data_IF_682417445162
#
_entry.id   IF_682417445162
#
_cell.length_a   1.000
_cell.length_b   1.000
_cell.length_c   1.000
_cell.angle_alpha   90.00
_cell.angle_beta   90.00
_cell.angle_gamma   90.00
#
_symmetry.space_group_name_H-M   'P 1'
#
loop_
_entity.id
_entity.type
_entity.pdbx_description
1 polymer ?
#
# COMPACT_ATOMS: atom_id res chain seq x y z
N UNK A 1 32.16 -12.55 6.96
CA UNK A 1 31.36 -12.07 7.31
C UNK A 1 31.29 -10.61 6.97
N UNK A 2 32.01 -9.92 7.67
CA UNK A 2 32.30 -8.01 7.22
C UNK A 2 32.02 -7.57 6.03
N UNK A 3 32.72 -8.62 4.79
CA UNK A 3 32.17 -7.51 3.30
C UNK A 3 30.87 -8.02 3.11
N UNK A 4 30.30 -8.87 3.48
CA UNK A 4 28.75 -9.41 3.45
C UNK A 4 27.88 -8.47 4.09
N UNK A 5 28.40 -7.68 5.74
CA UNK A 5 27.60 -7.15 6.15
C UNK A 5 27.45 -6.11 5.59
N UNK A 6 29.00 -5.05 5.19
CA UNK A 6 28.62 -3.94 4.57
C UNK A 6 27.80 -4.00 3.14
N UNK A 7 27.83 -5.21 2.53
CA UNK A 7 26.73 -4.85 1.14
C UNK A 7 25.67 -4.95 1.48
N UNK A 8 24.69 -5.60 2.83
CA UNK A 8 23.75 -5.35 3.48
C UNK A 8 22.95 -4.45 3.71
N UNK A 9 24.30 -3.75 4.43
CA UNK A 9 24.46 -2.13 4.50
C UNK A 9 23.64 -1.23 3.55
N UNK A 10 24.35 -1.26 2.08
CA UNK A 10 24.76 -0.84 0.79
C UNK A 10 23.25 -1.25 0.72
N UNK A 11 22.48 -2.27 0.81
CA UNK A 11 21.31 -2.32 -0.24
C UNK A 11 21.47 -3.18 -0.75
N UNK A 12 22.78 -3.85 -0.97
CA UNK A 12 23.57 -4.55 -2.05
C UNK A 12 22.81 -6.11 -1.70
N UNK A 13 21.72 -6.20 -1.69
CA UNK A 13 21.14 -7.94 -1.25
C UNK A 13 21.57 -8.99 -1.62
N UNK A 14 21.54 -8.71 -3.67
CA UNK A 14 22.47 -9.90 -4.44
C UNK A 14 24.00 -10.15 -3.76
N UNK A 15 24.83 -9.24 -3.43
CA UNK A 15 26.01 -9.36 -3.45
C UNK A 15 26.40 -9.63 -1.49
N UNK A 16 25.67 -9.41 -1.42
CA UNK A 16 25.60 -10.30 -0.01
C UNK A 16 25.44 -11.39 0.07
N UNK A 17 24.80 -11.90 -0.60
CA UNK A 17 23.66 -13.75 -0.66
C UNK A 17 25.26 -14.19 -0.98
N UNK A 18 25.51 -13.43 -2.33
CA UNK A 18 26.68 -14.69 -3.01
C UNK A 18 27.75 -14.83 -1.71
N UNK A 19 28.20 -13.65 -0.92
CA UNK A 19 29.01 -13.76 0.07
C UNK A 19 28.67 -14.69 0.79
N UNK A 20 27.20 -14.50 1.25
CA UNK A 20 26.63 -15.75 2.66
C UNK A 20 27.18 -17.04 1.74
N UNK A 21 26.70 -17.22 0.78
CA UNK A 21 26.84 -18.85 0.28
C UNK A 21 27.76 -18.93 0.04
N UNK A 22 29.14 -18.17 -0.15
CA UNK A 22 30.88 -18.88 -0.44
C UNK A 22 30.62 -19.19 1.64
N UNK A 23 30.22 -18.72 2.43
CA UNK A 23 30.73 -18.86 3.49
C UNK A 23 30.11 -19.85 4.15
N UNK A 24 28.62 -20.52 4.30
CA UNK A 24 28.25 -21.81 4.16
C UNK A 24 28.59 -22.74 3.34
N UNK A 25 29.08 -22.87 1.78
CA UNK A 25 29.97 -23.69 1.27
C UNK A 25 31.50 -24.18 2.31
N UNK A 26 31.67 -22.86 2.62
CA UNK A 26 32.88 -23.58 3.42
C UNK A 26 32.51 -23.86 4.94
N UNK A 27 31.64 -23.16 5.84
CA UNK A 27 30.57 -24.20 7.32
C UNK A 27 29.19 -24.07 7.30
N UNK A 28 28.84 -25.05 6.41
CA UNK A 28 27.29 -25.24 6.40
C UNK A 28 26.62 -24.80 7.55
N UNK A 29 27.17 -25.52 8.76
CA UNK A 29 26.40 -24.72 9.78
C UNK A 29 26.57 -23.53 10.50
N UNK A 30 26.91 -22.42 9.80
CA UNK A 30 27.39 -21.25 10.45
C UNK A 30 26.12 -20.35 10.68
N UNK A 31 25.48 -20.70 11.39
CA UNK A 31 23.94 -20.21 12.18
C UNK A 31 24.04 -18.60 12.02
N UNK A 32 25.00 -17.60 12.02
CA UNK A 32 24.93 -16.44 11.89
C UNK A 32 25.02 -16.27 9.87
N UNK A 33 25.34 -17.11 9.28
CA UNK A 33 25.70 -16.84 7.89
C UNK A 33 24.17 -17.27 7.33
N UNK A 34 23.47 -18.50 8.00
CA UNK A 34 22.21 -18.77 7.79
C UNK A 34 21.30 -17.90 8.12
N UNK A 35 20.98 -17.43 9.28
CA UNK A 35 20.39 -16.42 9.51
C UNK A 35 20.14 -15.03 8.73
N UNK A 36 21.39 -14.64 8.04
CA UNK A 36 21.72 -13.47 7.75
C UNK A 36 21.43 -13.86 6.07
N UNK A 37 21.61 -14.72 5.41
CA UNK A 37 20.92 -15.47 4.38
C UNK A 37 19.71 -15.77 4.28
N UNK A 38 18.54 -15.65 5.53
CA UNK A 38 17.34 -15.89 5.74
C UNK A 38 17.15 -14.53 5.68
N UNK A 39 17.49 -13.30 6.28
CA UNK A 39 17.14 -11.79 6.25
C UNK A 39 17.15 -11.38 4.65
N UNK A 40 18.79 -11.36 4.52
CA UNK A 40 18.43 -10.64 2.42
C UNK A 40 17.81 -11.68 1.71
N UNK A 41 17.22 -13.37 2.00
CA UNK A 41 16.28 -13.48 0.80
C UNK A 41 14.93 -12.85 1.11
N UNK A 42 14.55 -12.84 2.32
CA UNK A 42 13.26 -12.04 2.36
C UNK A 42 13.33 -10.48 2.04
N UNK A 43 14.60 -9.64 2.23
CA UNK A 43 14.44 -8.59 1.52
C UNK A 43 14.32 -8.72 -0.12
N UNK A 44 14.70 -9.73 -0.94
CA UNK A 44 14.66 -9.89 -2.07
C UNK A 44 13.24 -10.52 -2.71
N UNK A 45 12.53 -10.38 -1.54
CA UNK A 45 10.63 -11.00 -1.80
C UNK A 45 10.79 -12.91 -1.64
N UNK A 46 12.07 -13.54 -1.90
CA UNK A 46 12.44 -14.54 -1.88
C UNK A 46 11.62 -15.38 -0.50
N UNK A 47 10.82 -14.91 0.04
CA UNK A 47 10.25 -15.40 1.46
C UNK A 47 10.10 -16.91 1.51
N UNK A 48 9.78 -17.93 0.67
CA UNK A 48 10.32 -19.62 0.73
C UNK A 48 11.94 -19.73 0.96
N UNK A 49 12.95 -19.04 0.36
CA UNK A 49 13.98 -19.42 0.96
C UNK A 49 14.48 -18.50 2.16
N UNK A 50 13.59 -17.50 2.63
CA UNK A 50 14.29 -16.96 4.02
C UNK A 50 13.94 -18.16 5.32
N UNK A 51 12.54 -18.59 4.56
CA UNK A 51 11.85 -19.30 5.89
C UNK A 51 13.01 -20.70 5.82
N UNK A 52 13.68 -21.15 4.92
CA UNK A 52 14.47 -22.69 4.83
C UNK A 52 15.68 -22.50 5.62
N UNK A 53 16.07 -20.75 5.62
CA UNK A 53 17.57 -20.63 5.74
C UNK A 53 17.51 -20.03 7.47
N UNK A 54 16.55 -19.51 7.87
CA UNK A 54 16.00 -19.17 9.33
C UNK A 54 15.96 -20.47 9.79
N UNK A 55 14.83 -20.89 9.50
CA UNK A 55 15.05 -22.32 9.99
C UNK A 55 15.88 -23.36 10.48
N UNK A 56 16.96 -23.57 9.54
CA UNK A 56 18.25 -23.98 9.50
C UNK A 56 19.32 -23.40 10.61
N UNK A 57 19.08 -21.78 10.45
CA UNK A 57 19.83 -20.91 11.72
C UNK A 57 19.11 -21.52 12.87
N UNK A 58 17.99 -21.61 13.04
CA UNK A 58 17.20 -21.89 14.37
C UNK A 58 17.56 -23.12 14.61
N UNK A 59 17.40 -24.37 13.77
CA UNK A 59 17.85 -25.94 14.40
C UNK A 59 19.53 -26.06 14.55
N UNK A 60 20.84 -24.74 14.16
CA UNK A 60 21.71 -24.78 14.35
C UNK A 60 21.74 -24.20 16.15
N UNK A 61 21.18 -23.35 16.22
CA UNK A 61 21.01 -22.52 17.72
C UNK A 61 19.91 -22.40 17.97
N UNK A 62 18.88 -23.08 18.70
CA UNK A 62 17.98 -23.06 19.29
C UNK A 62 17.73 -21.89 19.70
N UNK A 63 18.56 -21.63 21.54
CA UNK A 63 18.61 -20.90 22.19
C UNK A 63 18.31 -19.37 21.99
N UNK A 64 18.92 -18.80 20.19
CA UNK A 64 18.72 -17.48 20.02
C UNK A 64 17.60 -17.00 19.51
N UNK A 65 16.95 -15.84 20.79
CA UNK A 65 15.07 -15.81 20.15
C UNK A 65 15.14 -14.82 19.22
N UNK A 66 16.19 -14.33 18.80
CA UNK A 66 16.36 -13.05 17.50
C UNK A 66 16.26 -14.15 16.40
N UNK A 67 16.01 -15.62 16.07
CA UNK A 67 16.05 -15.98 14.73
C UNK A 67 14.98 -16.88 14.61
N UNK A 68 14.59 -17.00 16.22
CA UNK A 68 12.74 -17.17 16.17
C UNK A 68 12.12 -15.76 15.79
N UNK A 69 12.63 -14.64 16.47
CA UNK A 69 11.46 -13.55 15.73
C UNK A 69 11.71 -13.21 14.38
N UNK A 70 12.97 -13.58 13.55
CA UNK A 70 13.46 -13.33 11.99
C UNK A 70 12.08 -14.47 11.37
N UNK A 71 12.54 -15.45 12.27
CA UNK A 71 11.62 -16.61 11.42
C UNK A 71 10.27 -16.91 11.55
N UNK A 72 9.68 -16.07 12.61
CA UNK A 72 8.30 -15.54 12.84
C UNK A 72 7.60 -14.34 11.94
N UNK A 73 8.81 -13.24 11.56
CA UNK A 73 8.05 -12.32 10.48
C UNK A 73 8.04 -13.25 9.39
N UNK A 74 9.12 -13.99 8.97
CA UNK A 74 9.11 -14.67 7.60
C UNK A 74 8.19 -15.02 7.38
N UNK A 75 7.41 -16.13 8.27
CA UNK A 75 6.07 -16.74 8.46
C UNK A 75 4.60 -16.24 8.29
N UNK A 76 4.73 -14.75 9.16
CA UNK A 76 3.99 -14.19 8.33
C UNK A 76 4.07 -14.14 7.00
N UNK A 77 5.13 -13.04 6.22
CA UNK A 77 5.04 -12.67 5.24
C UNK A 77 4.90 -13.66 4.21
N UNK A 78 4.96 -15.04 4.22
CA UNK A 78 4.61 -16.59 3.44
C UNK A 78 2.73 -16.42 3.68
N UNK A 79 2.20 -16.16 4.86
CA UNK A 79 0.92 -16.29 5.68
C UNK A 79 0.74 -17.47 5.97
N UNK A 80 1.65 -17.85 6.76
CA UNK A 80 1.67 -19.04 7.37
C UNK A 80 1.50 -18.47 8.51
N UNK A 81 0.35 -17.92 9.15
CA UNK A 81 0.12 -17.28 10.59
C UNK A 81 0.13 -18.41 11.36
N UNK A 82 -0.51 -19.56 11.68
CA UNK A 82 -0.03 -20.10 12.82
C UNK A 82 1.22 -20.91 13.08
N UNK A 83 2.38 -21.16 12.28
CA UNK A 83 3.33 -21.09 12.63
C UNK A 83 4.31 -20.15 12.95
N UNK A 84 3.94 -19.00 12.55
CA UNK A 84 4.92 -17.35 12.86
C UNK A 84 4.40 -17.52 14.18
N UNK A 85 3.04 -17.61 14.70
CA UNK A 85 2.31 -17.23 16.27
C UNK A 85 3.53 -18.24 17.36
N UNK A 86 3.55 -19.63 16.87
CA UNK A 86 4.69 -20.75 17.46
C UNK A 86 6.21 -20.11 17.70
N UNK A 87 6.11 -19.81 16.56
CA UNK A 87 7.93 -19.10 16.29
C UNK A 87 7.99 -18.16 17.29
N UNK A 88 6.85 -16.99 17.45
CA UNK A 88 7.20 -15.46 18.32
C UNK A 88 6.79 -16.13 19.36
N UNK A 89 5.88 -17.16 19.87
CA UNK A 89 6.21 -17.22 21.50
C UNK A 89 7.14 -17.68 21.42
N UNK A 90 7.30 -18.81 21.19
CA UNK A 90 8.77 -19.09 21.82
C UNK A 90 9.87 -18.49 21.92
N UNK A 91 10.07 -17.63 20.90
CA UNK A 91 10.89 -16.40 21.20
C UNK A 91 10.66 -15.78 22.44
N UNK A 92 9.63 -14.76 22.46
CA UNK A 92 9.24 -14.63 24.11
C UNK A 92 9.49 -15.36 25.39
N UNK A 93 8.72 -16.56 24.72
CA UNK A 93 9.22 -17.63 26.25
C UNK A 93 10.96 -17.78 26.23
N UNK A 94 12.09 -17.43 25.37
CA UNK A 94 13.58 -17.59 25.49
C UNK A 94 13.91 -16.26 26.07
N UNK A 95 13.63 -15.10 25.80
CA UNK A 95 13.06 -13.56 26.07
C UNK A 95 12.46 -12.94 26.30
N UNK A 96 11.89 -12.64 27.26
CA UNK A 96 10.65 -11.47 27.40
C UNK A 96 11.15 -10.36 27.09
N UNK A 97 12.33 -9.92 26.97
CA UNK A 97 12.89 -8.33 26.83
C UNK A 97 13.05 -7.71 25.48
N UNK A 98 13.17 -8.90 24.33
CA UNK A 98 12.56 -8.85 22.75
C UNK A 98 11.49 -8.10 22.66
N UNK A 99 11.08 -6.90 22.21
CA UNK A 99 9.89 -5.96 21.60
C UNK A 99 9.85 -6.49 21.20
N UNK A 100 10.34 -6.59 19.75
CA UNK A 100 10.17 -6.60 18.56
C UNK A 100 9.20 -8.20 18.38
N UNK A 101 9.16 -9.13 19.23
CA UNK A 101 8.72 -10.72 19.16
C UNK A 101 7.19 -10.11 19.60
N UNK A 102 6.67 -9.13 20.64
CA UNK A 102 5.52 -8.87 20.98
C UNK A 102 4.84 -8.10 19.91
N UNK A 103 5.42 -7.29 19.46
CA UNK A 103 5.13 -6.52 18.05
C UNK A 103 4.95 -7.38 16.64
N UNK A 104 6.18 -8.06 16.56
CA UNK A 104 5.73 -9.20 15.60
C UNK A 104 4.23 -10.66 15.99
N UNK A 105 3.90 -10.33 17.16
CA UNK A 105 3.29 -11.51 17.81
C UNK A 105 1.56 -10.66 17.46
N UNK A 106 1.82 -9.47 17.80
CA UNK A 106 0.68 -8.27 17.62
C UNK A 106 -0.04 -8.35 15.97
N UNK A 107 1.20 -8.23 14.86
CA UNK A 107 0.77 -8.40 14.06
C UNK A 107 0.03 -9.82 13.41
N UNK A 108 0.74 -10.79 13.54
CA UNK A 108 0.23 -12.08 13.79
C UNK A 108 -1.25 -12.61 14.17
N UNK A 109 -0.81 -12.25 15.79
CA UNK A 109 -3.01 -12.15 16.04
C UNK A 109 -3.80 -11.43 15.07
N UNK A 110 -3.55 -10.04 15.21
CA UNK A 110 -4.32 -9.39 14.24
C UNK A 110 -4.89 -9.55 12.68
N UNK A 111 -3.76 -10.15 12.72
CA UNK A 111 -4.03 -11.19 10.75
C UNK A 111 -4.98 -12.43 10.93
N UNK A 112 -4.44 -12.63 12.18
CA UNK A 112 -5.79 -14.14 12.36
C UNK A 112 -7.36 -13.71 12.81
N UNK A 113 -7.20 -11.98 13.20
CA UNK A 113 -8.40 -11.54 13.67
C UNK A 113 -8.92 -11.93 14.82
N UNK A 114 -7.78 -11.91 15.85
CA UNK A 114 -7.76 -12.09 17.20
C UNK A 114 -7.56 -10.39 17.71
N UNK A 115 -8.08 -9.71 17.52
CA UNK A 115 -7.60 -7.67 17.48
C UNK A 115 -7.49 -7.73 19.43
N UNK A 116 -8.53 -8.44 19.96
CA UNK A 116 -8.51 -7.64 21.49
C UNK A 116 -7.40 -8.20 21.56
N UNK A 117 -6.40 -9.55 21.63
CA UNK A 117 -5.53 -10.39 21.92
C UNK A 117 -4.32 -9.56 21.32
N UNK A 118 -4.22 -9.54 20.04
CA UNK A 118 -3.12 -8.89 19.63
C UNK A 118 -3.12 -6.94 20.28
N UNK A 119 -3.72 -6.48 20.54
CA UNK A 119 -3.91 -5.35 21.81
C UNK A 119 -3.03 -5.29 22.67
N UNK A 120 -3.31 -6.52 23.44
CA UNK A 120 -2.65 -6.81 24.82
C UNK A 120 -1.64 -7.01 24.89
N UNK A 121 -1.11 -7.89 23.64
CA UNK A 121 0.21 -8.73 23.47
C UNK A 121 1.36 -7.14 23.15
N UNK A 122 0.41 -6.15 22.23
CA UNK A 122 1.26 -4.64 21.90
C UNK A 122 1.37 -4.16 23.67
N UNK A 123 0.05 -3.84 23.83
CA UNK A 123 -0.16 -2.79 25.05
C UNK A 123 1.39 -3.46 26.13
N UNK A 124 1.12 -4.73 26.53
CA UNK A 124 2.55 -5.17 27.27
C UNK A 124 3.82 -5.00 26.96
N UNK A 125 4.33 -4.40 25.66
CA UNK A 125 5.36 -3.58 25.82
C UNK A 125 5.44 -2.44 25.38
N UNK A 126 5.03 -1.90 24.77
CA UNK A 126 3.99 -0.14 23.78
C UNK A 126 3.29 0.60 24.94
N UNK A 127 3.32 1.61 24.58
CA UNK A 127 2.29 2.79 24.71
C UNK A 127 0.91 2.62 24.56
N UNK A 128 -0.39 3.11 24.71
CA UNK A 128 -1.62 2.85 24.29
C UNK A 128 -1.87 3.38 23.19
N UNK A 129 -1.29 4.39 23.26
CA UNK A 129 -0.87 5.15 21.60
C UNK A 129 -0.44 4.56 20.10
N UNK A 130 1.05 3.74 20.84
CA UNK A 130 1.28 3.17 20.48
C UNK A 130 1.13 1.82 19.67
N UNK A 131 -0.17 1.14 20.32
CA UNK A 131 -0.56 -0.40 20.65
C UNK A 131 -1.95 0.12 19.68
N UNK A 132 -2.51 1.06 19.55
CA UNK A 132 -3.44 2.07 19.03
C UNK A 132 -3.02 2.14 16.95
N UNK A 133 -2.04 2.50 17.51
CA UNK A 133 -1.31 2.31 15.90
C UNK A 133 -1.35 1.09 15.25
N UNK A 134 -0.35 0.85 16.20
CA UNK A 134 -0.51 -0.64 15.60
C UNK A 134 -1.67 -1.68 14.55
N UNK A 135 -2.50 -1.64 15.49
CA UNK A 135 -4.10 -2.25 15.03
C UNK A 135 -4.49 -1.66 14.01
N UNK A 136 -4.48 0.22 13.72
CA UNK A 136 -4.82 0.78 12.72
C UNK A 136 -4.19 0.28 11.29
N UNK A 137 -2.82 0.40 11.73
CA UNK A 137 -1.87 -0.76 10.71
C UNK A 137 -2.47 -1.65 10.27
N UNK A 138 -2.58 -2.95 11.37
CA UNK A 138 -3.12 -4.09 10.78
C UNK A 138 -4.76 -4.07 9.76
N UNK A 139 -5.35 -3.20 10.85
CA UNK A 139 -7.03 -2.97 9.93
C UNK A 139 -6.88 -2.53 8.38
N UNK A 140 -5.71 -1.88 8.53
CA UNK A 140 -5.06 -1.21 7.11
C UNK A 140 -5.02 -2.65 6.42
N UNK A 141 -4.15 -3.37 6.50
CA UNK A 141 -3.25 -4.23 5.97
C UNK A 141 -4.43 -5.29 5.99
N UNK A 142 -5.93 -5.06 6.00
CA UNK A 142 -7.03 -6.21 6.00
C UNK A 142 -7.94 -5.52 5.36
N UNK A 143 -7.49 -4.32 5.06
CA UNK A 143 -8.41 -3.62 4.19
C UNK A 143 -9.87 -3.03 4.54
N UNK A 144 -9.65 -2.91 6.43
CA UNK A 144 -10.79 -2.65 7.46
C UNK A 144 -11.04 -1.26 7.76
N UNK A 145 -10.90 -0.73 6.58
CA UNK A 145 -10.51 0.91 6.26
C UNK A 145 -11.37 2.03 7.96
N UNK A 146 -12.19 1.73 7.93
CA UNK A 146 -13.31 2.34 9.04
C UNK A 146 -12.87 1.43 10.54
N UNK A 147 -12.51 0.62 10.60
CA UNK A 147 -11.96 -0.12 11.80
C UNK A 147 -9.84 0.88 11.77
N UNK A 148 -9.33 0.67 11.25
CA UNK A 148 -8.17 1.45 10.79
C UNK A 148 -8.33 3.08 11.07
N UNK A 149 -9.27 3.74 10.60
CA UNK A 149 -9.47 5.01 10.74
C UNK A 149 -9.72 5.31 12.71
N UNK A 150 -10.82 4.30 12.87
CA UNK A 150 -10.78 4.62 14.47
C UNK A 150 -10.03 4.04 15.42
N UNK A 151 -9.26 2.99 14.94
CA UNK A 151 -7.74 3.01 15.93
C UNK A 151 -6.28 4.11 15.77
N UNK A 152 -6.78 4.40 14.83
CA UNK A 152 -5.75 5.99 14.44
C UNK A 152 -6.15 7.13 15.10
N UNK A 153 -7.45 7.15 15.17
CA UNK A 153 -8.01 8.26 15.76
C UNK A 153 -7.88 8.23 17.43
N UNK A 154 -7.84 6.94 18.12
CA UNK A 154 -8.00 6.40 19.48
C UNK A 154 -6.87 7.10 19.95
N UNK A 155 -5.67 6.65 18.77
CA UNK A 155 -3.99 6.83 19.02
C UNK A 155 -3.78 8.50 19.40
N UNK A 156 -4.27 9.54 18.14
CA UNK A 156 -4.28 11.04 18.42
C UNK A 156 -5.21 11.55 19.37
N UNK A 157 -6.46 11.13 19.88
CA UNK A 157 -6.92 11.52 21.27
C UNK A 157 -5.86 10.98 22.47
N UNK A 158 -5.17 10.22 22.32
CA UNK A 158 -4.14 9.86 23.42
C UNK A 158 -2.77 10.57 23.30
N UNK A 159 -2.30 10.70 21.80
CA UNK A 159 -0.93 11.51 22.04
C UNK A 159 -1.17 12.82 20.66
N UNK A 160 -1.96 13.74 20.42
CA UNK A 160 -2.35 14.59 19.77
C UNK A 160 -0.59 14.95 18.53
N UNK A 161 0.10 15.02 18.51
CA UNK A 161 1.43 15.54 18.05
C UNK A 161 1.71 14.05 17.39
N UNK A 162 1.18 12.98 17.31
CA UNK A 162 1.86 11.71 16.25
C UNK A 162 1.60 12.02 14.79
N UNK A 163 2.21 12.91 14.10
CA UNK A 163 2.07 13.69 12.49
C UNK A 163 2.31 12.02 11.92
N UNK A 164 3.01 11.15 11.98
CA UNK A 164 2.98 9.67 10.91
C UNK A 164 1.26 9.21 11.16
N UNK A 165 0.64 9.13 12.48
CA UNK A 165 -0.40 9.29 12.75
C UNK A 165 -1.78 10.21 12.10
N UNK A 166 -1.56 11.12 11.84
CA UNK A 166 -2.29 12.30 10.57
C UNK A 166 -2.16 11.94 9.91
N UNK A 167 -0.83 11.39 9.18
CA UNK A 167 -0.50 11.00 8.25
C UNK A 167 -1.42 9.75 7.53
N UNK A 168 -1.14 8.88 8.31
CA UNK A 168 -2.13 7.70 8.18
C UNK A 168 -3.46 7.63 8.23
N UNK A 169 -4.18 8.76 8.69
CA UNK A 169 -5.59 8.92 9.09
C UNK A 169 -6.28 9.44 7.74
N UNK A 170 -5.41 10.43 7.28
CA UNK A 170 -5.54 10.94 5.70
C UNK A 170 -5.29 9.98 4.87
N UNK A 171 -4.28 9.23 4.39
CA UNK A 171 -4.63 7.87 3.51
C UNK A 171 -5.65 7.26 3.80
N UNK A 172 -6.28 7.07 4.98
CA UNK A 172 -7.01 5.96 5.09
C UNK A 172 -8.34 6.70 4.78
N UNK A 173 -8.38 8.04 4.62
CA UNK A 173 -9.72 8.57 4.23
C UNK A 173 -10.01 8.73 2.86
N UNK A 174 -8.64 8.93 1.91
CA UNK A 174 -8.94 8.83 0.66
C UNK A 174 -9.00 7.45 0.05
N UNK A 175 -8.35 6.27 0.83
CA UNK A 175 -8.85 4.96 -0.20
C UNK A 175 -10.57 4.99 0.78
N UNK A 176 -11.06 5.18 1.57
CA UNK A 176 -12.38 5.16 2.17
C UNK A 176 -12.98 5.89 0.80
N UNK A 177 -12.82 7.25 0.49
CA UNK A 177 -13.36 8.08 -0.56
C UNK A 177 -13.40 7.11 -1.77
N UNK A 178 -12.09 6.52 -2.24
CA UNK A 178 -11.91 5.88 -3.71
C UNK A 178 -12.91 4.27 -3.54
N UNK A 179 -12.75 3.83 -2.37
CA UNK A 179 -13.97 3.06 -2.02
C UNK A 179 -15.60 2.86 -2.27
N UNK A 180 -16.03 4.29 -1.87
CA UNK A 180 -17.20 4.54 -1.94
C UNK A 180 -17.65 4.81 -2.98
N UNK A 181 -16.04 5.72 -4.01
CA UNK A 181 -16.74 5.94 -5.74
C UNK A 181 -16.66 5.13 -6.38
N UNK A 182 -16.00 3.68 -5.52
CA UNK A 182 -16.24 2.75 -6.96
C UNK A 182 -17.21 2.24 -6.75
N UNK A 183 -17.83 1.84 -5.34
CA UNK A 183 -19.28 1.37 -5.10
C UNK A 183 -20.49 1.88 -5.69
N UNK A 184 -20.42 3.76 -5.81
CA UNK A 184 -20.98 4.26 -6.15
C UNK A 184 -21.29 3.95 -7.50
N UNK A 185 -20.22 3.44 -8.63
CA UNK A 185 -19.88 3.42 -10.15
C UNK A 185 -20.50 2.19 -10.38
N UNK A 186 -20.65 1.29 -9.28
CA UNK A 186 -20.68 -0.40 -9.03
C UNK A 186 -22.49 -0.52 -9.59
N UNK A 187 -22.99 0.49 -9.37
CA UNK A 187 -24.34 0.62 -8.76
C UNK A 187 -25.36 0.57 -10.08
N UNK A 188 -26.27 -0.37 -10.39
CA UNK A 188 -26.71 -0.63 -11.48
C UNK A 188 -27.10 1.17 -12.14
N UNK A 189 -27.88 1.79 -11.58
CA UNK A 189 -28.81 3.17 -11.94
C UNK A 189 -27.91 4.22 -12.65
N UNK A 190 -26.51 3.98 -12.38
CA UNK A 190 -25.57 5.30 -12.84
C UNK A 190 -25.01 4.40 -13.95
N UNK A 191 -24.61 3.09 -14.29
CA UNK A 191 -24.36 2.33 -15.51
C UNK A 191 -25.39 2.31 -16.22
N UNK A 192 -26.61 2.14 -15.82
CA UNK A 192 -28.07 2.74 -17.05
C UNK A 192 -27.81 4.28 -17.31
N UNK A 193 -27.34 5.39 -16.82
CA UNK A 193 -27.71 6.40 -16.84
C UNK A 193 -26.08 6.92 -17.60
N UNK A 194 -25.53 6.04 -17.79
CA UNK A 194 -24.22 6.49 -18.67
C UNK A 194 -24.19 5.52 -19.66
N UNK A 195 -25.25 3.81 -19.84
CA UNK A 195 -25.39 3.81 -21.19
C UNK A 195 -26.57 3.99 -22.06
N UNK A 196 -27.45 5.15 -21.43
CA UNK A 196 -28.74 5.64 -22.10
C UNK A 196 -28.19 6.90 -23.16
N UNK A 197 -28.55 5.77 -24.68
CA UNK A 197 -27.95 6.95 -25.31
C UNK A 197 -29.48 7.97 -25.46
N UNK A 198 -28.80 9.45 -25.30
CA UNK A 198 -29.34 10.59 -25.82
C UNK A 198 -30.88 10.08 -26.76
N UNK A 199 -31.98 10.44 -25.97
CA UNK A 199 -32.73 10.36 -26.70
C UNK A 199 -32.94 10.87 -27.86
N UNK A 200 -33.05 10.81 -29.07
CA UNK A 200 -33.71 11.87 -30.19
C UNK A 200 -34.73 12.89 -29.63
N UNK A 201 -34.28 14.18 -29.11
CA UNK A 201 -35.35 15.03 -29.19
C UNK A 201 -36.03 15.02 -30.71
N UNK A 202 -37.29 14.49 -30.36
CA UNK A 202 -38.26 15.03 -31.39
C UNK A 202 -38.19 16.39 -31.51
N UNK A 203 -38.17 17.33 -32.45
CA UNK A 203 -38.30 18.82 -33.11
C UNK A 203 -39.56 18.59 -33.57
N UNK A 204 -40.89 18.99 -32.53
CA UNK A 204 -42.10 19.38 -32.95
C UNK A 204 -41.84 20.49 -33.77
N UNK A 205 -42.23 20.58 -35.27
CA UNK A 205 -42.38 21.15 -35.79
C UNK A 205 -43.71 22.45 -35.37
N UNK A 206 -43.29 23.69 -34.91
CA UNK A 206 -44.87 24.82 -34.87
C UNK A 206 -44.37 25.85 -36.06
N UNK A 207 -45.11 26.04 -36.53
CA UNK A 207 -45.61 27.21 -37.67
C UNK A 207 -45.75 28.73 -36.77
N UNK A 208 -45.01 29.71 -37.75
CA UNK A 208 -45.08 30.53 -37.47
C UNK A 208 -46.46 31.33 -37.65
N UNK A 209 -46.43 32.22 -36.76
CA UNK A 209 -47.69 33.09 -37.01
C UNK A 209 -47.41 34.41 -36.63
N UNK A 210 -47.39 35.54 -37.34
CA UNK A 210 -47.11 37.19 -37.25
C UNK A 210 -47.56 37.73 -36.34
N UNK A 211 -46.81 38.69 -35.49
CA UNK A 211 -47.27 40.18 -35.17
C UNK A 211 -46.10 41.06 -35.24
N UNK A 212 -45.90 42.10 -35.56
CA UNK A 212 -45.36 43.02 -35.31
C UNK A 212 -45.72 43.82 -34.50
N UNK A 213 -44.72 44.73 -34.05
CA UNK A 213 -44.87 46.10 -32.90
C UNK A 213 -43.92 46.60 -33.03
N UNK A 214 -43.16 48.03 -33.48
CA UNK A 214 -42.15 48.59 -33.49
C UNK A 214 -41.89 49.69 -32.32
N UNK A 215 -40.78 49.74 -31.80
CA UNK A 215 -40.22 51.15 -31.74
C UNK A 215 -38.93 51.03 -30.67
N UNK A 216 -38.07 52.23 -30.78
CA UNK A 216 -36.67 52.86 -31.47
C UNK A 216 -36.03 52.66 -30.02
N UNK A 217 -34.48 53.06 -29.99
CA UNK A 217 -33.01 52.62 -29.68
C UNK A 217 -32.49 53.77 -28.33
N UNK A 218 -31.76 52.91 -27.61
CA UNK A 218 -30.72 53.99 -27.01
C UNK A 218 -29.62 53.39 -26.67
N UNK A 219 -28.38 54.20 -27.11
CA UNK A 219 -26.78 53.33 -27.60
C UNK A 219 -26.62 54.23 -26.21
N UNK A 220 -25.82 53.47 -25.27
CA UNK A 220 -23.60 53.04 -24.48
C UNK A 220 -24.15 52.18 -23.59
N UNK A 221 -22.35 51.54 -23.49
CA UNK A 221 -21.31 51.64 -24.29
C UNK A 221 -20.31 50.59 -23.20
N UNK A 222 -19.60 49.45 -23.93
CA UNK A 222 -18.33 48.90 -23.54
C UNK A 222 -18.44 48.70 -22.29
N UNK A 223 -17.95 46.90 -21.79
CA UNK A 223 -17.00 46.63 -22.44
C UNK A 223 -16.23 44.79 -22.40
N UNK A 224 -15.52 44.69 -23.55
CA UNK A 224 -14.87 43.28 -23.76
C UNK A 224 -15.47 41.99 -23.26
N UNK A 225 -15.73 41.06 -24.22
CA UNK A 225 -14.61 39.60 -24.43
C UNK A 225 -13.14 39.72 -24.08
N UNK A 226 -12.97 38.05 -23.91
CA UNK A 226 -12.95 36.58 -24.35
C UNK A 226 -11.94 36.33 -22.89
N UNK A 227 -12.69 34.73 -22.57
CA UNK A 227 -11.79 33.47 -23.52
C UNK A 227 -12.57 32.60 -22.29
N UNK A 228 -13.66 31.43 -23.05
CA UNK A 228 -13.93 29.97 -22.59
C UNK A 228 -12.81 29.06 -23.15
N UNK A 229 -12.23 28.17 -22.81
CA UNK A 229 -11.70 27.10 -23.28
C UNK A 229 -12.38 25.76 -23.50
N UNK A 230 -12.48 25.60 -25.07
CA UNK A 230 -12.86 24.65 -25.08
C UNK A 230 -12.82 22.94 -25.14
N UNK A 231 -14.41 22.10 -23.90
CA UNK A 231 -14.35 20.86 -23.85
C UNK A 231 -14.72 19.78 -25.30
N UNK A 232 -13.55 19.44 -26.03
CA UNK A 232 -13.51 18.46 -26.64
C UNK A 232 -14.47 17.06 -26.35
N UNK A 233 -15.80 16.85 -26.98
CA UNK A 233 -16.77 14.99 -26.44
C UNK A 233 -15.96 14.33 -27.66
N UNK A 234 -15.02 13.42 -27.58
CA UNK A 234 -14.57 12.50 -28.48
C UNK A 234 -15.92 11.32 -28.21
N UNK A 235 -16.60 11.21 -29.87
CA UNK A 235 -17.49 10.48 -29.66
C UNK A 235 -17.06 8.78 -31.13
N UNK A 236 -17.99 7.96 -30.77
CA UNK A 236 -18.06 6.78 -31.21
C UNK A 236 -16.69 6.05 -32.46
N UNK A 237 -16.58 7.28 -33.30
CA UNK A 237 -15.74 7.26 -34.51
C UNK A 237 -14.29 6.71 -34.61
N UNK A 238 -13.35 6.24 -33.24
CA UNK A 238 -12.35 5.94 -33.64
C UNK A 238 -11.84 4.49 -33.14
N UNK A 239 -12.82 3.83 -33.15
CA UNK A 239 -13.10 2.06 -33.01
C UNK A 239 -12.86 1.38 -34.10
N UNK A 240 -11.97 1.40 -34.72
CA UNK A 240 -12.04 0.30 -35.73
C UNK A 240 -10.24 0.05 -35.49
N UNK A 241 -9.92 -0.88 -34.48
CA UNK A 241 -8.81 -1.87 -34.90
C UNK A 241 -8.50 -2.68 -33.66
N UNK A 242 -9.18 -3.63 -33.71
CA UNK A 242 -8.45 -4.88 -32.79
C UNK A 242 -9.73 -6.03 -32.72
N UNK A 243 -9.15 -7.59 -33.36
CA UNK A 243 -9.61 -8.25 -34.18
C UNK A 243 -9.84 -9.25 -32.61
N UNK A 244 -11.36 -9.76 -33.24
CA UNK A 244 -11.73 -11.18 -32.74
C UNK A 244 -10.83 -12.16 -31.83
N UNK A 245 -11.05 -12.27 -30.54
CA UNK A 245 -11.51 -13.61 -29.86
C UNK A 245 -12.52 -13.61 -28.54
N UNK A 246 -13.52 -13.90 -28.77
CA UNK A 246 -14.52 -14.47 -27.88
C UNK A 246 -14.06 -15.45 -27.18
N UNK A 247 -14.41 -16.08 -25.51
CA UNK A 247 -14.99 -16.45 -24.50
C UNK A 247 -14.53 -16.71 -23.36
N UNK A 248 -14.95 -17.16 -22.32
CA UNK A 248 -16.11 -16.90 -21.71
C UNK A 248 -16.12 -16.60 -20.18
N UNK A 249 -17.44 -15.86 -19.58
CA UNK A 249 -17.60 -16.09 -18.41
C UNK A 249 -17.02 -16.88 -17.52
N UNK A 250 -15.95 -16.70 -16.90
CA UNK A 250 -15.69 -17.39 -15.64
C UNK A 250 -16.03 -17.02 -14.23
N UNK A 251 -16.83 -17.76 -13.31
CA UNK A 251 -16.91 -17.30 -12.06
C UNK A 251 -15.98 -16.09 -11.25
N UNK A 252 -16.56 -15.35 -10.93
CA UNK A 252 -15.63 -14.16 -9.59
C UNK A 252 -15.82 -14.94 -8.65
N UNK A 253 -14.81 -16.06 -8.26
CA UNK A 253 -14.55 -16.61 -6.95
C UNK A 253 -13.54 -15.44 -6.63
N UNK A 254 -14.23 -14.75 -5.16
CA UNK A 254 -13.29 -14.05 -3.86
C UNK A 254 -11.91 -13.12 -5.21
N UNK A 255 -11.86 -12.27 -5.35
CA UNK A 255 -10.43 -11.36 -5.13
C UNK A 255 -10.49 -11.00 -3.70
N UNK A 256 -9.08 -12.22 -3.95
CA UNK A 256 -7.92 -12.09 -2.27
C UNK A 256 -7.72 -10.43 -2.60
N UNK A 257 -7.81 -9.57 -2.20
CA UNK A 257 -7.42 -8.34 -2.08
C UNK A 257 -5.69 -8.28 -1.10
N UNK A 258 -4.88 -8.64 -1.99
CA UNK A 258 -3.45 -8.06 -1.75
C UNK A 258 -3.23 -7.57 -0.45
N UNK A 259 -2.54 -7.56 0.08
CA UNK A 259 -1.94 -6.01 1.48
C UNK A 259 -1.78 -4.91 0.75
N UNK A 260 -1.99 -3.60 0.49
CA UNK A 260 -1.82 -2.83 0.67
C UNK A 260 -0.15 -2.30 0.46
N UNK A 261 0.58 -3.15 -0.51
CA UNK A 261 1.86 -2.62 -0.23
C UNK A 261 2.55 -1.15 -0.36
N UNK A 262 3.33 -0.99 0.42
CA UNK A 262 3.87 0.49 0.93
C UNK A 262 3.27 1.14 1.95
N UNK A 263 2.51 0.76 2.77
CA UNK A 263 2.75 1.16 4.21
C UNK A 263 3.37 0.73 5.56
N UNK A 264 4.37 1.56 5.54
CA UNK A 264 4.96 0.66 6.97
C UNK A 264 4.16 1.14 8.04
N UNK A 265 4.44 0.78 9.52
CA UNK A 265 3.71 1.19 10.44
C UNK A 265 4.26 2.42 11.03
N UNK A 266 3.23 3.07 11.20
CA UNK A 266 3.55 4.38 11.41
C UNK A 266 4.03 4.58 13.00
N UNK A 267 4.63 4.02 13.72
CA UNK A 267 5.20 4.19 14.71
C UNK A 267 6.37 3.23 15.20
N UNK A 268 7.16 3.82 14.10
CA UNK A 268 9.05 2.71 14.78
C UNK A 268 8.82 2.52 16.33
N UNK A 269 9.11 1.60 16.73
CA UNK A 269 9.61 0.57 17.53
C UNK A 269 10.97 0.50 17.26
N UNK A 270 11.69 1.42 17.90
CA UNK A 270 13.18 2.12 17.86
C UNK A 270 14.03 0.52 17.22
N UNK A 271 13.87 0.53 15.84
CA UNK A 271 14.37 -1.15 15.17
C UNK A 271 16.08 -0.99 15.70
N UNK A 272 16.39 -1.05 16.05
CA UNK A 272 18.67 -1.09 16.14
C UNK A 272 18.98 -2.04 14.78
N UNK A 273 17.99 -2.60 13.89
CA UNK A 273 18.30 -3.89 12.83
C UNK A 273 16.75 -3.20 11.89
N UNK A 274 16.48 -2.19 11.72
CA UNK A 274 15.92 -2.17 10.74
C UNK A 274 15.87 -1.32 9.84
N UNK A 275 16.72 -1.43 8.79
CA UNK A 275 17.29 -0.40 7.74
C UNK A 275 15.95 -0.75 7.07
N UNK A 276 15.19 0.26 6.85
CA UNK A 276 13.92 0.90 5.83
C UNK A 276 14.19 0.37 4.00
N UNK A 277 13.83 -0.63 3.37
CA UNK A 277 13.45 -0.74 2.06
C UNK A 277 13.85 0.24 1.22
N UNK A 278 15.19 1.03 0.68
CA UNK A 278 14.71 2.37 -0.03
C UNK A 278 14.13 2.17 -1.29
N UNK A 279 13.36 1.44 -1.38
CA UNK A 279 12.33 1.20 -2.59
C UNK A 279 10.74 1.31 -1.97
N UNK A 280 10.46 2.78 -1.20
CA UNK A 280 9.21 3.46 -1.29
C UNK A 280 9.18 4.88 -2.51
N UNK A 281 10.30 4.68 -3.57
CA UNK A 281 9.73 5.46 -4.69
C UNK A 281 8.63 5.16 -5.39
N UNK A 282 7.38 5.71 -4.78
CA UNK A 282 6.36 5.74 -5.80
C UNK A 282 5.51 7.19 -5.85
N UNK A 283 6.13 8.03 -5.38
CA UNK A 283 5.64 9.44 -4.80
C UNK A 283 6.64 10.46 -6.14
N UNK A 284 6.88 10.44 -7.13
CA UNK A 284 7.15 11.62 -8.44
C UNK A 284 7.39 11.24 -9.58
N UNK A 285 6.22 11.75 -9.96
CA UNK A 285 6.33 11.67 -11.60
C UNK A 285 4.85 12.44 -11.94
N UNK A 286 4.78 13.63 -10.96
CA UNK A 286 3.71 14.45 -11.74
C UNK A 286 4.31 16.14 -11.47
N UNK A 287 5.44 16.50 -11.90
CA UNK A 287 5.49 18.39 -12.18
C UNK A 287 7.06 18.76 -12.39
N UNK A 288 6.93 18.12 -13.73
CA UNK A 288 8.01 19.67 -14.28
C UNK A 288 7.82 19.36 -16.50
N UNK A 289 6.93 19.83 -16.18
CA UNK A 289 6.59 20.21 -17.91
C UNK A 289 6.23 21.87 -17.92
N UNK A 290 7.35 22.11 -17.77
CA UNK A 290 7.69 24.30 -17.54
C UNK A 290 9.36 23.68 -18.00
N UNK A 291 10.11 24.27 -19.20
CA UNK A 291 10.01 25.47 -19.73
C UNK A 291 11.09 25.13 -21.20
N UNK A 292 11.08 25.93 -22.34
CA UNK A 292 11.51 26.92 -23.28
C UNK A 292 12.23 25.49 -24.13
N UNK A 293 11.38 25.98 -25.22
CA UNK A 293 11.92 25.36 -27.07
C UNK A 293 11.95 26.91 -27.23
N UNK A 294 13.49 27.60 -26.93
CA UNK A 294 13.59 29.27 -27.74
C UNK A 294 13.91 28.44 -29.32
N UNK A 295 13.48 28.98 -30.44
CA UNK A 295 14.03 29.22 -31.33
C UNK A 295 15.01 29.93 -31.78
N UNK A 296 16.30 29.98 -32.94
CA UNK A 296 17.06 30.64 -33.74
C UNK A 296 18.56 30.42 -33.52
N UNK A 297 19.35 29.49 -34.22
CA UNK A 297 19.91 29.92 -36.29
C UNK A 297 21.17 31.04 -35.92
N UNK A 298 21.89 30.43 -36.88
CA UNK A 298 23.10 31.49 -37.09
C UNK A 298 24.23 31.69 -36.21
N UNK A 299 25.06 31.87 -36.72
CA UNK A 299 26.33 31.28 -37.92
C UNK A 299 27.13 30.69 -37.40
#
# INVERSE_FOLDING_TARGET
MMLARQAEEKGQFVKAEQTYRVMLQRNPQNSVALHRMGIVNSKLGRHDEATKYLMEAVKVQPENPKYLTDLGYALYLQNDLPAAEIALEESIKRDPSTKRSFNNLSLVLGHQGRMDEAYQIARSVMSAEEAHANLGYICLQRGQLDDAASHYHRALEINPDLDSIKEAVVQVAQLQKKQQMQQALSQPEVQIAQNRAPEPVATESMVSEVVAVTEEPVVTQNVSETEESEFRIITEADAELIGTMEQPVAQISAVQELPIQGFEPPLHVSNEDYIPSADNTFLQTVQSSESVTTVRSAE
#
